data_IF_680867986606
#
_entry.id   IF_680867986606
#
_cell.length_a   1.000
_cell.length_b   1.000
_cell.length_c   1.000
_cell.angle_alpha   90.00
_cell.angle_beta   90.00
_cell.angle_gamma   90.00
#
_symmetry.space_group_name_H-M   'P 1'
#
loop_
_entity.id
_entity.type
_entity.pdbx_description
1 polymer ?
#
# COMPACT_ATOMS: atom_id res chain seq x y z
N UNK A 1 -7.09 -91.07 -19.60
CA UNK A 1 -6.05 -90.57 -19.81
C UNK A 1 -6.90 -89.06 -20.30
N UNK A 2 -6.87 -88.15 -19.00
CA UNK A 2 -7.84 -87.04 -19.38
C UNK A 2 -6.01 -85.57 -19.09
N UNK A 3 -5.44 -85.23 -20.69
CA UNK A 3 -4.64 -84.33 -20.51
C UNK A 3 -5.57 -82.93 -20.19
N UNK A 4 -4.66 -82.15 -18.99
CA UNK A 4 -5.17 -81.46 -19.02
C UNK A 4 -4.14 -79.95 -19.39
N UNK A 5 -4.66 -79.21 -19.86
CA UNK A 5 -4.65 -77.95 -20.63
C UNK A 5 -4.39 -76.74 -19.81
N UNK A 6 -2.63 -76.28 -19.36
CA UNK A 6 -2.60 -75.25 -18.43
C UNK A 6 -2.52 -73.88 -19.44
N UNK A 7 -3.54 -73.46 -19.35
CA UNK A 7 -3.27 -71.61 -19.91
C UNK A 7 -3.15 -70.76 -19.27
N UNK A 8 -2.17 -70.12 -18.92
CA UNK A 8 -0.98 -69.08 -19.03
C UNK A 8 -1.52 -67.63 -19.53
N UNK A 9 -2.18 -67.59 -18.47
CA UNK A 9 -2.58 -65.61 -18.54
C UNK A 9 -1.66 -64.69 -18.24
N UNK A 10 -0.78 -63.95 -19.49
CA UNK A 10 -0.15 -63.06 -19.48
C UNK A 10 -0.86 -61.57 -18.87
N UNK A 11 -0.42 -61.43 -17.42
CA UNK A 11 -0.97 -59.91 -17.01
C UNK A 11 -0.03 -59.04 -17.70
N UNK A 12 -0.52 -58.42 -18.77
CA UNK A 12 0.55 -56.86 -19.13
C UNK A 12 0.12 -55.46 -17.94
N UNK A 13 0.68 -55.33 -17.21
CA UNK A 13 0.74 -54.19 -16.49
C UNK A 13 0.77 -52.96 -16.87
N UNK A 14 -0.23 -52.11 -17.35
CA UNK A 14 -0.20 -50.96 -17.80
C UNK A 14 0.17 -50.29 -16.89
N UNK A 15 1.23 -49.69 -16.65
CA UNK A 15 1.80 -48.81 -15.17
C UNK A 15 1.79 -47.61 -16.23
N UNK A 16 0.31 -46.99 -15.75
CA UNK A 16 0.13 -45.47 -15.97
C UNK A 16 0.44 -44.25 -15.22
N UNK A 17 1.95 -43.82 -15.29
CA UNK A 17 2.85 -42.35 -14.59
C UNK A 17 1.55 -41.58 -14.91
N UNK A 18 0.63 -41.12 -13.83
CA UNK A 18 0.11 -39.59 -13.83
C UNK A 18 1.51 -38.77 -13.80
N UNK A 19 1.43 -38.02 -14.73
CA UNK A 19 2.59 -36.68 -14.24
C UNK A 19 1.34 -35.79 -13.90
N UNK A 20 1.81 -35.89 -12.67
CA UNK A 20 1.37 -34.13 -12.06
C UNK A 20 2.10 -33.51 -12.57
N UNK A 21 1.00 -32.43 -13.77
CA UNK A 21 1.83 -31.31 -13.88
C UNK A 21 1.34 -30.15 -12.63
N UNK A 22 2.31 -29.98 -11.90
CA UNK A 22 2.27 -29.06 -11.03
C UNK A 22 2.47 -27.55 -11.96
N UNK A 23 1.23 -27.07 -12.71
CA UNK A 23 1.07 -25.96 -12.79
C UNK A 23 1.13 -24.72 -12.41
N UNK A 24 2.82 -24.21 -11.92
CA UNK A 24 3.19 -23.28 -11.06
C UNK A 24 1.96 -21.68 -11.51
N UNK A 25 0.86 -21.35 -10.79
CA UNK A 25 -0.18 -20.46 -11.31
C UNK A 25 1.07 -19.41 -11.48
N UNK A 26 2.09 -18.40 -11.85
CA UNK A 26 2.84 -17.55 -11.49
C UNK A 26 1.21 -16.48 -11.31
N UNK A 27 1.85 -16.38 -10.19
CA UNK A 27 0.39 -14.84 -9.32
C UNK A 27 1.04 -13.84 -10.71
N UNK A 28 -0.37 -13.53 -11.21
CA UNK A 28 0.42 -12.18 -11.74
C UNK A 28 0.24 -11.31 -10.43
N UNK A 29 1.23 -10.89 -10.55
CA UNK A 29 1.48 -9.63 -9.42
C UNK A 29 0.20 -8.60 -10.08
N UNK A 30 -0.72 -8.73 -9.59
CA UNK A 30 -1.73 -7.41 -9.84
C UNK A 30 -0.86 -5.91 -9.92
N UNK A 31 -0.61 -5.48 -10.85
CA UNK A 31 0.36 -4.21 -11.11
C UNK A 31 -0.53 -3.11 -10.48
N UNK A 32 -0.29 -2.84 -9.56
CA UNK A 32 -0.76 -2.33 -8.32
C UNK A 32 -0.83 -0.44 -9.02
N UNK A 33 -1.80 -0.22 -9.47
CA UNK A 33 -2.42 1.15 -10.43
C UNK A 33 -1.99 2.21 -9.71
N UNK A 34 -0.92 2.80 -9.96
CA UNK A 34 -0.36 3.97 -9.58
C UNK A 34 -0.63 4.85 -9.60
N UNK A 35 -1.08 5.89 -8.29
CA UNK A 35 -2.26 6.98 -8.72
C UNK A 35 -1.45 8.06 -9.86
N UNK A 36 -1.71 8.57 -10.62
CA UNK A 36 -0.77 9.49 -11.31
C UNK A 36 -0.28 10.88 -11.17
N UNK A 37 -0.88 11.31 -9.60
CA UNK A 37 -0.95 12.92 -9.32
C UNK A 37 0.60 12.28 -8.36
N UNK A 38 0.96 10.74 -7.97
CA UNK A 38 2.02 10.69 -7.53
C UNK A 38 3.44 10.81 -8.03
N UNK A 39 3.89 11.76 -7.73
CA UNK A 39 5.58 12.20 -8.27
C UNK A 39 6.46 10.86 -9.30
N UNK A 40 6.81 11.26 -10.20
CA UNK A 40 7.81 9.95 -10.48
C UNK A 40 8.57 9.61 -9.79
N UNK A 41 10.03 10.83 -9.08
CA UNK A 41 10.70 9.86 -8.07
C UNK A 41 9.62 9.42 -7.04
N UNK A 42 8.98 9.54 -6.22
CA UNK A 42 7.93 9.04 -5.10
C UNK A 42 7.81 7.74 -5.47
N UNK A 43 6.84 7.74 -6.45
CA UNK A 43 6.79 6.34 -7.68
C UNK A 43 7.56 5.19 -7.58
N UNK A 44 8.90 5.22 -8.15
CA UNK A 44 10.39 4.44 -8.05
C UNK A 44 10.16 4.31 -6.34
N UNK A 45 10.25 4.81 -5.42
CA UNK A 45 10.67 4.62 -4.03
C UNK A 45 9.46 3.61 -3.90
N UNK A 46 8.07 3.72 -3.91
CA UNK A 46 6.99 3.06 -3.51
C UNK A 46 6.78 1.75 -4.52
N UNK A 47 7.42 1.86 -6.15
CA UNK A 47 7.39 0.19 -6.23
C UNK A 47 8.51 -0.17 -5.83
N UNK A 48 9.44 0.13 -5.63
CA UNK A 48 10.49 -0.54 -4.54
C UNK A 48 10.13 -1.50 -3.31
N UNK A 49 9.50 -0.50 -2.63
CA UNK A 49 8.86 -0.53 -1.70
C UNK A 49 7.83 -1.89 -1.65
N UNK A 50 7.21 -1.53 -2.49
CA UNK A 50 5.73 -2.31 -2.60
C UNK A 50 6.15 -3.88 -2.90
N UNK A 51 7.02 -3.69 -3.65
CA UNK A 51 7.85 -4.94 -4.37
C UNK A 51 8.52 -5.58 -3.60
N UNK A 52 8.57 -5.82 -2.09
CA UNK A 52 9.23 -6.15 -0.84
C UNK A 52 8.09 -6.33 -0.25
N UNK A 53 6.83 -5.84 -0.22
CA UNK A 53 5.36 -5.73 0.83
C UNK A 53 4.04 -6.05 -0.61
N UNK A 54 4.29 -7.29 -1.42
CA UNK A 54 3.25 -7.56 -1.98
C UNK A 54 1.89 -7.47 -1.91
N UNK A 55 1.69 -7.61 -0.20
CA UNK A 55 0.51 -7.73 -0.07
C UNK A 55 -0.36 -6.21 0.01
N UNK A 56 0.59 -5.17 0.15
CA UNK A 56 0.06 -3.72 0.03
C UNK A 56 0.00 -2.99 -1.08
N UNK A 57 -0.91 -2.07 -1.62
CA UNK A 57 -1.11 -1.32 -2.47
C UNK A 57 -1.24 0.22 -1.91
N UNK A 58 -1.20 1.06 -2.78
CA UNK A 58 -1.53 2.45 -2.20
C UNK A 58 -2.68 2.80 -2.58
N UNK A 59 -3.58 3.73 -1.34
CA UNK A 59 -4.48 3.73 -1.39
C UNK A 59 -4.68 5.11 -2.34
N UNK A 60 -5.82 5.04 -2.69
CA UNK A 60 -6.51 5.98 -4.03
C UNK A 60 -7.63 6.60 -3.74
N UNK A 61 -7.98 8.04 -3.68
CA UNK A 61 -9.15 8.87 -3.77
C UNK A 61 -10.81 7.63 -3.89
N UNK A 62 -10.68 6.67 -4.78
CA UNK A 62 -11.63 5.65 -4.65
C UNK A 62 -11.61 4.93 -2.97
N UNK A 63 -10.48 4.59 -2.38
CA UNK A 63 -10.78 3.89 -0.99
C UNK A 63 -11.19 4.79 0.17
N UNK A 64 -11.49 6.14 -0.38
CA UNK A 64 -12.44 7.24 0.39
C UNK A 64 -13.91 6.70 0.43
N UNK A 65 -14.27 7.14 1.56
CA UNK A 65 -15.58 6.40 1.80
C UNK A 65 -16.69 7.20 1.01
N UNK A 66 -17.29 8.72 2.10
CA UNK A 66 -17.53 10.02 1.47
C UNK A 66 -16.89 11.26 1.72
N UNK A 67 -15.89 10.99 1.00
CA UNK A 67 -14.59 12.54 1.23
C UNK A 67 -15.09 13.36 0.27
N UNK A 68 -15.56 13.50 -0.65
CA UNK A 68 -15.56 13.79 -1.77
C UNK A 68 -16.00 15.37 -1.86
N UNK A 69 -17.07 15.37 -0.88
CA UNK A 69 -17.16 16.98 -0.43
C UNK A 69 -15.87 17.39 0.20
N UNK A 70 -15.25 17.17 0.92
CA UNK A 70 -14.37 17.26 1.76
C UNK A 70 -12.52 17.58 1.04
N UNK A 71 -12.88 16.69 0.12
CA UNK A 71 -11.28 16.91 -1.00
C UNK A 71 -11.56 18.22 -1.86
N UNK A 72 -13.09 18.45 -2.09
CA UNK A 72 -13.24 19.96 -2.79
C UNK A 72 -13.15 21.01 -1.99
N UNK A 73 -13.53 20.42 -0.86
CA UNK A 73 -13.50 21.86 0.25
C UNK A 73 -11.88 22.26 0.96
N UNK A 74 -11.01 21.20 0.86
CA UNK A 74 -9.52 21.18 0.46
C UNK A 74 -8.63 21.51 -0.09
N UNK A 75 -9.43 20.70 -1.65
CA UNK A 75 -8.52 21.46 -2.83
C UNK A 75 -8.69 23.16 -2.48
N UNK A 76 -9.52 23.57 -2.47
CA UNK A 76 -10.26 25.17 -2.58
C UNK A 76 -9.47 25.58 -1.63
N UNK A 77 -9.44 25.64 -0.76
CA UNK A 77 -8.47 25.96 1.08
C UNK A 77 -7.08 26.00 0.57
N UNK A 78 -6.91 25.27 0.00
CA UNK A 78 -4.82 25.17 -0.13
C UNK A 78 -4.75 25.68 -1.38
N UNK A 79 -5.96 25.78 -2.55
CA UNK A 79 -5.22 26.74 -3.85
C UNK A 79 -5.24 25.53 -4.83
N UNK A 80 -5.07 23.63 -4.34
CA UNK A 80 -4.44 23.47 -5.23
C UNK A 80 -5.10 21.59 -5.23
N UNK A 81 -5.29 20.83 -6.32
CA UNK A 81 -5.77 19.57 -5.79
C UNK A 81 -5.69 18.97 -4.33
N UNK A 82 -6.44 18.68 -4.00
CA UNK A 82 -5.69 17.56 -2.88
C UNK A 82 -6.19 16.02 -2.92
N UNK A 83 -5.23 15.20 -2.62
CA UNK A 83 -5.56 13.80 -2.29
C UNK A 83 -5.25 13.30 -0.84
N UNK A 84 -6.70 12.83 -0.44
CA UNK A 84 -6.85 12.37 0.91
C UNK A 84 -5.20 11.63 1.67
N UNK A 85 -4.59 10.86 0.11
CA UNK A 85 -3.80 9.90 0.93
C UNK A 85 -2.21 9.96 0.31
N UNK A 86 -2.00 11.21 -0.31
CA UNK A 86 -1.04 11.32 -0.58
C UNK A 86 -0.40 13.39 -0.12
N UNK A 87 0.98 13.33 0.68
CA UNK A 87 1.39 14.92 0.81
C UNK A 87 2.44 14.81 0.98
N UNK A 88 3.32 16.01 0.53
CA UNK A 88 4.36 15.90 -0.01
C UNK A 88 4.76 17.22 0.74
N UNK A 89 5.82 17.21 1.47
CA UNK A 89 6.06 18.61 2.06
C UNK A 89 7.49 18.33 2.74
N UNK A 90 8.59 19.32 3.37
CA UNK A 90 9.44 19.61 4.50
C UNK A 90 9.03 18.91 5.42
N UNK A 91 8.59 17.92 6.00
CA UNK A 91 7.85 17.36 7.53
C UNK A 91 8.44 17.59 8.48
N UNK A 92 10.29 17.58 8.00
CA UNK A 92 10.71 17.05 9.51
C UNK A 92 12.09 18.63 9.12
N UNK A 93 12.01 19.03 8.43
CA UNK A 93 12.32 20.42 8.24
C UNK A 93 14.42 21.06 8.20
N UNK A 94 14.40 19.84 7.16
CA UNK A 94 15.75 19.39 7.01
C UNK A 94 16.16 20.23 5.18
N UNK A 95 15.07 21.07 4.59
CA UNK A 95 14.91 21.54 3.71
C UNK A 95 14.79 20.64 2.30
N UNK A 96 14.45 19.55 2.44
CA UNK A 96 14.41 18.35 1.29
C UNK A 96 12.78 17.95 1.29
N UNK A 97 12.87 17.24 0.04
CA UNK A 97 11.22 17.20 -0.37
C UNK A 97 11.34 15.45 0.90
N UNK A 98 9.83 15.55 1.51
CA UNK A 98 9.20 14.56 2.02
C UNK A 98 8.18 13.67 1.50
N UNK A 99 7.81 12.80 1.30
CA UNK A 99 6.17 12.02 1.71
C UNK A 99 5.54 11.31 2.19
N UNK A 100 4.40 11.66 2.32
CA UNK A 100 3.25 10.96 3.22
C UNK A 100 3.06 9.84 2.49
N UNK A 101 2.10 8.58 2.61
CA UNK A 101 1.35 7.89 1.29
C UNK A 101 0.57 7.04 2.43
N UNK A 102 -0.78 6.50 2.21
CA UNK A 102 -1.42 5.60 2.48
C UNK A 102 -1.65 4.21 2.00
N UNK A 103 -1.46 3.22 2.73
CA UNK A 103 -1.42 2.24 2.22
C UNK A 103 -2.43 1.60 2.37
N UNK A 104 -2.90 0.18 1.84
CA UNK A 104 -4.11 -0.71 2.15
C UNK A 104 -3.68 -1.93 1.67
N UNK A 105 -4.30 -3.14 2.16
CA UNK A 105 -4.26 -4.82 1.85
C UNK A 105 -4.69 -4.46 0.21
N UNK A 106 -4.00 -5.24 -0.51
CA UNK A 106 -4.63 -5.64 -2.10
C UNK A 106 -5.39 -6.53 -2.01
N UNK A 107 -6.05 -7.24 -1.34
CA UNK A 107 -7.55 -8.42 -0.92
C UNK A 107 -7.71 -7.81 0.36
N UNK A 108 -8.74 -7.61 0.11
CA UNK A 108 -10.05 -7.21 1.00
C UNK A 108 -9.97 -8.86 2.16
N UNK A 109 -9.63 -8.52 3.57
CA UNK A 109 -10.10 -9.51 4.49
C UNK A 109 -11.62 -9.79 4.67
N UNK A 110 -11.83 -10.72 4.26
CA UNK A 110 -13.53 -10.87 4.08
C UNK A 110 -14.28 -10.97 5.64
N UNK A 111 -13.62 -10.84 6.37
CA UNK A 111 -14.37 -10.62 8.01
C UNK A 111 -14.14 -9.57 9.00
N UNK A 112 -13.31 -8.61 7.93
CA UNK A 112 -13.66 -6.67 8.74
C UNK A 112 -14.66 -6.08 7.80
N UNK A 113 -15.22 -5.05 9.30
CA UNK A 113 -16.34 -4.00 8.79
C UNK A 113 -15.71 -3.00 8.25
N UNK A 114 -14.31 -2.95 7.73
CA UNK A 114 -13.85 -1.80 7.26
C UNK A 114 -12.16 -2.28 7.18
N UNK A 115 -11.56 -1.77 5.68
CA UNK A 115 -10.50 -1.69 5.56
C UNK A 115 -9.26 -0.72 6.21
N UNK A 116 -8.75 -1.55 6.67
CA UNK A 116 -7.55 -0.72 7.90
C UNK A 116 -6.51 -0.19 6.29
N UNK A 117 -6.08 0.69 7.35
CA UNK A 117 -4.86 1.95 6.50
C UNK A 117 -3.43 1.88 7.39
N UNK A 118 -2.55 1.64 6.90
CA UNK A 118 -1.13 2.07 6.86
C UNK A 118 -1.12 3.39 6.26
N UNK A 119 0.27 4.58 6.93
CA UNK A 119 0.83 5.45 6.42
C UNK A 119 2.38 5.35 6.74
N UNK A 120 2.86 5.37 5.52
CA UNK A 120 4.07 5.59 5.33
C UNK A 120 4.77 6.55 5.06
N UNK A 121 5.94 7.23 5.89
CA UNK A 121 6.63 8.80 5.65
C UNK A 121 7.54 8.18 4.92
N UNK A 122 8.30 9.00 3.97
CA UNK A 122 9.74 8.78 3.44
C UNK A 122 10.52 10.24 3.37
N UNK A 123 11.49 9.85 4.06
CA UNK A 123 12.41 11.20 3.52
C UNK A 123 13.19 11.40 2.82
N UNK A 124 13.18 12.23 2.09
CA UNK A 124 14.15 12.75 0.74
C UNK A 124 15.48 12.95 1.39
N UNK A 125 16.29 13.24 0.25
CA UNK A 125 16.58 12.93 -1.22
C UNK A 125 15.66 11.90 -2.21
N UNK A 126 15.27 11.82 -2.77
CA UNK A 126 14.76 10.59 -3.64
C UNK A 126 15.99 10.04 -4.87
N UNK A 127 16.78 11.44 -5.06
CA UNK A 127 17.67 10.87 -5.94
C UNK A 127 18.84 10.05 -6.14
N UNK A 128 18.74 9.03 -7.21
CA UNK A 128 19.83 8.29 -7.02
C UNK A 128 19.45 6.76 -6.52
N UNK A 129 19.44 5.70 -7.40
CA UNK A 129 18.89 4.24 -7.10
C UNK A 129 19.36 3.62 -6.29
N UNK A 130 20.67 3.35 -5.86
CA UNK A 130 21.22 2.48 -4.53
C UNK A 130 20.82 2.22 -3.26
N UNK A 131 19.85 3.28 -3.08
CA UNK A 131 19.36 3.08 -1.35
C UNK A 131 18.26 1.95 -1.30
N UNK A 132 18.42 1.34 -0.76
CA UNK A 132 16.66 0.75 0.10
C UNK A 132 16.26 1.23 0.66
N UNK A 133 15.19 2.54 0.14
CA UNK A 133 14.05 3.24 0.81
C UNK A 133 13.01 3.08 1.51
N UNK A 134 13.51 2.96 3.31
CA UNK A 134 12.88 2.38 4.11
C UNK A 134 12.21 3.65 4.77
N UNK A 135 10.82 3.59 5.23
CA UNK A 135 10.14 4.65 5.34
C UNK A 135 10.52 4.89 7.00
N UNK A 136 10.59 6.67 7.17
CA UNK A 136 10.80 7.04 8.34
C UNK A 136 9.73 6.77 9.53
N UNK A 137 8.86 6.26 8.77
CA UNK A 137 7.65 6.42 9.61
C UNK A 137 6.79 5.36 9.60
N UNK A 138 6.00 4.05 10.06
CA UNK A 138 5.26 3.44 9.17
C UNK A 138 4.24 3.34 10.35
N UNK A 139 2.91 3.32 10.04
CA UNK A 139 1.99 3.34 11.21
C UNK A 139 0.82 2.07 10.61
N UNK A 140 0.20 1.07 11.09
CA UNK A 140 -0.46 0.83 10.51
C UNK A 140 -2.17 0.51 11.62
N UNK A 141 -3.01 0.18 11.34
CA UNK A 141 -4.25 0.01 11.61
C UNK A 141 -5.29 0.82 11.54
N UNK A 142 -5.05 1.71 10.51
CA UNK A 142 -5.68 3.39 10.77
C UNK A 142 -6.97 3.12 10.30
N UNK A 143 -7.79 3.83 10.91
CA UNK A 143 -9.24 4.03 9.68
C UNK A 143 -9.11 5.71 8.95
N UNK A 144 -8.98 5.40 7.83
CA UNK A 144 -8.75 6.55 7.15
C UNK A 144 -9.92 6.60 6.19
N UNK A 145 -10.82 5.66 6.09
CA UNK A 145 -11.89 5.52 4.83
C UNK A 145 -13.21 7.27 5.11
N UNK A 146 -13.15 7.57 6.02
CA UNK A 146 -13.16 9.06 6.02
C UNK A 146 -12.43 10.31 7.23
N UNK A 147 -10.96 9.92 6.42
CA UNK A 147 -9.87 10.89 6.67
C UNK A 147 -8.99 11.03 5.41
N UNK A 148 -7.79 11.62 6.15
CA UNK A 148 -6.89 11.48 5.04
C UNK A 148 -5.48 12.25 5.90
N UNK A 149 -4.25 12.32 5.07
CA UNK A 149 -3.07 12.87 5.47
C UNK A 149 -3.33 14.18 5.06
N UNK A 150 -3.06 15.50 6.51
CA UNK A 150 -2.56 16.68 5.54
C UNK A 150 -1.42 17.34 6.39
N UNK A 151 -0.95 17.91 5.02
CA UNK A 151 -0.05 18.96 5.42
C UNK A 151 -0.29 20.47 4.63
N UNK A 152 0.47 21.51 5.59
CA UNK A 152 -0.03 22.50 4.79
C UNK A 152 -0.57 23.82 5.30
N UNK A 153 -0.80 25.15 5.23
CA UNK A 153 -1.29 26.27 6.24
C UNK A 153 -2.41 26.05 6.59
N UNK A 154 -3.60 25.53 5.92
CA UNK A 154 -5.14 25.34 6.03
C UNK A 154 -5.26 23.70 6.76
N UNK A 155 -4.54 23.06 7.58
CA UNK A 155 -4.63 21.94 8.15
C UNK A 155 -4.92 22.34 9.58
N UNK A 156 -5.72 21.23 10.23
CA UNK A 156 -5.88 21.28 11.66
C UNK A 156 -4.61 21.78 12.46
N UNK A 157 -3.52 20.88 12.15
CA UNK A 157 -2.04 21.25 12.34
C UNK A 157 -1.03 21.90 11.28
N UNK A 158 -0.94 23.13 11.33
CA UNK A 158 -0.28 23.92 10.18
C UNK A 158 1.21 23.51 10.28
N UNK A 159 1.88 23.04 9.34
CA UNK A 159 3.28 22.63 9.20
C UNK A 159 3.59 21.72 9.74
N UNK A 160 2.38 20.75 10.69
CA UNK A 160 2.94 19.66 10.70
C UNK A 160 1.90 18.32 9.97
N UNK A 161 2.39 17.15 9.87
CA UNK A 161 2.16 15.98 8.95
C UNK A 161 0.86 15.61 10.07
N UNK A 162 -0.25 15.97 9.79
CA UNK A 162 -1.48 15.22 10.50
C UNK A 162 -2.02 14.42 9.96
N UNK A 163 -2.36 13.36 10.20
CA UNK A 163 -3.38 12.04 9.65
C UNK A 163 -4.71 11.84 10.54
N UNK A 164 -5.83 11.82 10.02
CA UNK A 164 -6.99 12.53 10.62
C UNK A 164 -7.81 11.81 10.23
N UNK A 165 -9.20 12.19 10.65
CA UNK A 165 -10.25 12.15 9.81
C UNK A 165 -10.95 13.62 9.93
N UNK A 166 -11.71 13.52 8.39
CA UNK A 166 -12.53 14.93 7.94
C UNK A 166 -12.88 15.90 9.13
N UNK A 167 -13.35 16.61 8.92
CA UNK A 167 -14.12 17.59 10.00
C UNK A 167 -13.88 17.07 11.43
N UNK A 168 -12.40 16.88 11.44
CA UNK A 168 -12.04 16.50 13.38
C UNK A 168 -10.69 17.12 14.08
N UNK A 169 -10.24 17.30 14.84
CA UNK A 169 -9.10 17.72 15.10
C UNK A 169 -8.51 16.39 15.74
N UNK A 170 -9.37 15.18 15.71
CA UNK A 170 -8.87 13.63 16.42
C UNK A 170 -8.46 13.20 15.41
N UNK A 171 -6.84 13.02 15.72
CA UNK A 171 -6.09 12.19 14.48
C UNK A 171 -4.64 12.25 15.60
N UNK A 172 -3.51 11.96 14.64
CA UNK A 172 -2.40 11.38 14.91
C UNK A 172 -1.53 12.88 14.11
N UNK A 173 -0.96 14.17 15.20
CA UNK A 173 0.04 14.46 14.47
C UNK A 173 1.91 13.59 14.63
N UNK A 174 1.89 14.02 13.65
CA UNK A 174 3.58 13.48 13.23
C UNK A 174 4.78 14.98 13.62
N UNK A 175 5.90 14.15 14.86
CA UNK A 175 6.65 15.39 15.27
C UNK A 175 7.85 14.50 14.96
N UNK A 176 8.24 15.02 14.06
CA UNK A 176 10.35 14.38 13.97
C UNK A 176 10.86 14.37 14.76
N UNK A 177 11.51 13.55 15.02
CA UNK A 177 12.71 12.88 16.05
C UNK A 177 13.55 12.05 15.67
N UNK A 178 14.12 13.10 15.21
CA UNK A 178 15.90 12.61 14.69
C UNK A 178 15.71 12.59 12.84
N UNK A 179 15.73 11.08 12.67
CA UNK A 179 15.19 10.49 11.91
C UNK A 179 14.51 9.96 10.98
N UNK A 180 13.18 10.07 12.64
CA UNK A 180 12.27 9.51 12.19
C UNK A 180 11.01 10.33 12.82
N UNK A 181 9.73 9.80 13.09
CA UNK A 181 8.55 10.76 13.83
C UNK A 181 8.17 9.78 15.09
N UNK A 182 7.66 10.60 15.99
CA UNK A 182 6.85 10.18 16.95
C UNK A 182 4.95 10.40 16.69
N UNK A 183 4.21 9.99 16.95
CA UNK A 183 2.85 10.04 17.08
C UNK A 183 2.24 10.98 18.27
N UNK A 184 1.95 12.34 18.11
CA UNK A 184 1.25 12.59 18.76
C UNK A 184 -0.07 12.24 19.00
#
# INVERSE_FOLDING_TARGET
>A
MKKFLTQTIACAGLLFVMTVGVSAQKAEAQKSEMPVYVSKAHRAVLQEWLARNPQMRVATDKDCGQCLVEIEAQSKANGAVYHPYYAVGDFNGDGKEDFAVALIESKPVKKRLYEKFAVAVFNGPFKGSARKHTPAFLRGDLNLRDGGIFFGPTTPQPKKLFIGLFGSDAGLTLVPEGKSYVGQ
#
